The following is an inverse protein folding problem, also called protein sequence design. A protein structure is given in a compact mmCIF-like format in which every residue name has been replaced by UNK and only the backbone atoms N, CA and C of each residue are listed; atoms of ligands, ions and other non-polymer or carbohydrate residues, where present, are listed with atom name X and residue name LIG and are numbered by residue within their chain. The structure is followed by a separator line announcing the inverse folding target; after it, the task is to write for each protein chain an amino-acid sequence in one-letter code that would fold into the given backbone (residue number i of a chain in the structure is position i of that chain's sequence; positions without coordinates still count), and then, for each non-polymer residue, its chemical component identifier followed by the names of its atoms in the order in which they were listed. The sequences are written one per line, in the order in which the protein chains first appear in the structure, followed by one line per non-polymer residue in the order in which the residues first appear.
data_IF_222904853225
#
_entry.id   IF_222904853225
#
_cell.length_a   1.000
_cell.length_b   1.000
_cell.length_c   1.000
_cell.angle_alpha   90.00
_cell.angle_beta   90.00
_cell.angle_gamma   90.00
#
_symmetry.space_group_name_H-M   'P 1'
#
loop_
_entity.id
_entity.type
_entity.pdbx_description
1 polymer ?
#
# COMPACT_ATOMS: atom_id res chain seq x y z
N UNK A 1 -7.43 5.65 21.21
CA UNK A 1 -7.02 5.22 20.05
C UNK A 1 -7.27 5.68 18.80
N UNK A 2 -6.24 6.34 17.90
CA UNK A 2 -6.27 6.51 16.45
C UNK A 2 -5.69 5.52 15.55
N UNK A 3 -6.78 4.61 14.50
CA UNK A 3 -6.29 3.42 13.63
C UNK A 3 -6.33 3.67 12.59
N UNK A 4 -4.84 4.56 12.54
CA UNK A 4 -4.32 5.18 11.17
C UNK A 4 -3.84 3.72 10.15
N UNK A 5 -5.14 3.07 9.84
CA UNK A 5 -4.62 1.90 8.42
C UNK A 5 -4.43 3.01 7.23
N UNK A 6 -3.03 2.86 7.29
CA UNK A 6 -2.57 3.40 5.52
C UNK A 6 -2.82 2.39 4.80
N UNK A 7 -3.18 1.56 4.74
CA UNK A 7 -3.48 0.42 4.08
C UNK A 7 -4.74 -0.02 4.03
N UNK A 8 -5.52 0.57 2.90
CA UNK A 8 -7.15 0.15 2.97
C UNK A 8 -7.14 -1.32 1.97
N UNK A 9 -8.11 -2.52 2.15
CA UNK A 9 -8.11 -3.40 1.58
C UNK A 9 -9.39 -3.01 0.08
N UNK A 10 -9.33 -2.76 -0.88
CA UNK A 10 -10.57 -2.18 -1.82
C UNK A 10 -11.27 -3.58 -2.14
N UNK A 11 -12.42 -3.18 -2.39
CA UNK A 11 -13.50 -4.28 -2.80
C UNK A 11 -12.83 -4.55 -4.69
N UNK A 12 -12.93 -5.93 -4.69
CA UNK A 12 -12.47 -6.13 -6.27
C UNK A 12 -13.84 -5.63 -7.18
N UNK A 13 -14.87 -5.78 -6.75
CA UNK A 13 -15.79 -5.76 -7.52
C UNK A 13 -16.13 -4.46 -8.06
N UNK A 14 -15.43 -3.38 -7.43
CA UNK A 14 -15.79 -1.93 -7.77
C UNK A 14 -14.65 -1.66 -8.93
N UNK A 15 -14.00 -2.70 -8.97
CA UNK A 15 -13.31 -1.85 -9.92
C UNK A 15 -13.57 -2.14 -11.60
N UNK A 16 -13.46 -1.70 -12.30
CA UNK A 16 -13.05 -1.70 -13.52
C UNK A 16 -12.29 -2.85 -13.96
N UNK A 17 -12.75 -4.03 -15.52
CA UNK A 17 -11.84 -4.72 -15.89
C UNK A 17 -11.46 -4.14 -17.42
N UNK A 18 -9.80 -3.95 -17.10
CA UNK A 18 -8.96 -3.23 -17.91
C UNK A 18 -9.74 -3.54 -19.27
N UNK A 19 -10.05 -4.61 -19.95
CA UNK A 19 -10.13 -5.69 -21.00
C UNK A 19 -11.73 -4.82 -21.55
N UNK A 20 -12.81 -5.16 -20.39
CA UNK A 20 -13.71 -5.12 -21.34
C UNK A 20 -15.12 -4.00 -20.26
N UNK A 21 -14.17 -2.88 -19.51
CA UNK A 21 -14.30 -1.88 -18.98
C UNK A 21 -15.69 -2.06 -18.30
N UNK A 22 -15.96 -3.01 -18.14
CA UNK A 22 -17.53 -3.75 -17.30
C UNK A 22 -16.91 -3.58 -15.75
N UNK A 23 -17.70 -2.63 -14.67
CA UNK A 23 -17.88 -3.28 -13.48
C UNK A 23 -18.48 -4.57 -12.68
N UNK A 24 -17.68 -4.60 -11.26
CA UNK A 24 -18.80 -6.09 -10.95
C UNK A 24 -18.32 -7.48 -11.51
N UNK A 25 -17.16 -7.62 -12.48
CA UNK A 25 -16.93 -9.19 -12.87
C UNK A 25 -15.48 -9.55 -12.65
N UNK A 26 -15.02 -8.80 -11.09
CA UNK A 26 -13.74 -9.17 -10.83
C UNK A 26 -13.46 -9.97 -10.01
N UNK A 27 -12.75 -11.30 -9.89
CA UNK A 27 -13.10 -12.69 -8.94
C UNK A 27 -11.55 -12.73 -8.49
N UNK A 28 -10.99 -12.92 -7.37
CA UNK A 28 -9.28 -13.45 -7.04
C UNK A 28 -9.38 -15.02 -7.57
N UNK A 29 -8.20 -14.59 -8.71
CA UNK A 29 -8.05 -15.56 -8.98
C UNK A 29 -6.66 -16.39 -8.09
N UNK A 30 -6.16 -17.98 -8.13
CA UNK A 30 -4.83 -18.44 -7.84
C UNK A 30 -3.95 -18.22 -8.99
N UNK A 31 -2.82 -18.13 -8.18
CA UNK A 31 -1.57 -18.25 -8.92
C UNK A 31 -1.43 -19.88 -9.30
N UNK A 32 -0.75 -20.32 -10.83
CA UNK A 32 -0.67 -21.46 -11.43
C UNK A 32 0.55 -21.49 -12.02
N UNK A 33 1.42 -20.71 -11.45
CA UNK A 33 2.76 -20.32 -11.97
C UNK A 33 3.83 -20.20 -10.74
N UNK A 34 5.12 -20.71 -10.76
CA UNK A 34 5.84 -20.32 -9.94
C UNK A 34 6.47 -18.54 -10.13
N UNK A 35 6.58 -17.94 -11.19
CA UNK A 35 6.59 -16.45 -11.44
C UNK A 35 4.96 -15.94 -10.41
N UNK A 36 4.04 -16.45 -11.18
CA UNK A 36 2.73 -15.73 -10.51
C UNK A 36 2.97 -15.78 -8.94
N UNK A 37 3.45 -17.10 -8.29
CA UNK A 37 3.53 -16.97 -6.76
C UNK A 37 4.89 -15.79 -6.07
N UNK A 38 6.27 -15.61 -7.46
CA UNK A 38 6.96 -14.83 -6.72
C UNK A 38 6.28 -13.60 -6.79
N UNK A 39 5.35 -12.72 -7.76
CA UNK A 39 4.79 -12.00 -7.62
C UNK A 39 4.19 -11.38 -6.48
N UNK A 40 3.31 -12.18 -6.64
CA UNK A 40 2.09 -12.14 -4.64
C UNK A 40 3.35 -12.07 -3.87
N UNK A 41 4.17 -12.70 -3.86
CA UNK A 41 5.12 -12.36 -2.28
C UNK A 41 5.87 -11.26 -2.67
N UNK A 42 6.43 -10.87 -3.74
CA UNK A 42 7.30 -9.26 -3.70
C UNK A 42 6.24 -8.59 -3.43
N UNK A 43 5.22 -8.54 -4.47
CA UNK A 43 4.45 -6.91 -4.20
C UNK A 43 3.19 -7.37 -3.69
N UNK A 44 2.92 -6.35 -3.26
CA UNK A 44 0.55 -5.95 -2.85
C UNK A 44 0.16 -6.00 -3.94
N UNK A 45 0.52 -6.93 -5.08
CA UNK A 45 -0.58 -7.01 -6.12
C UNK A 45 -0.89 -9.07 -6.06
N UNK A 46 -2.79 -8.88 -6.39
CA UNK A 46 -3.37 -10.28 -5.75
C UNK A 46 -3.50 -10.48 -7.55
N UNK A 47 -3.45 -11.97 -7.78
CA UNK A 47 -3.99 -11.98 -9.19
C UNK A 47 -6.26 -12.01 -9.18
N UNK A 48 -6.05 -11.35 -10.57
CA UNK A 48 -7.75 -11.23 -10.83
C UNK A 48 -8.25 -11.91 -12.10
N UNK A 49 -9.44 -12.32 -11.79
CA UNK A 49 -9.95 -12.55 -13.33
C UNK A 49 -11.64 -12.27 -13.37
N UNK A 50 -11.63 -11.47 -14.91
CA UNK A 50 -12.78 -11.57 -14.79
C UNK A 50 -13.94 -12.17 -15.33
N UNK A 51 -14.63 -12.59 -14.66
CA UNK A 51 -15.71 -13.25 -15.41
C UNK A 51 -16.38 -13.34 -16.59
N UNK A 52 -16.85 -11.90 -17.01
CA UNK A 52 -17.52 -11.79 -18.40
C UNK A 52 -16.54 -12.09 -19.28
N UNK A 53 -15.49 -11.33 -19.38
CA UNK A 53 -14.61 -11.34 -20.60
C UNK A 53 -13.41 -12.55 -20.35
N UNK A 54 -13.28 -12.92 -19.07
CA UNK A 54 -12.31 -13.86 -19.26
C UNK A 54 -10.65 -13.54 -18.70
N UNK A 55 -10.56 -12.08 -19.27
CA UNK A 55 -9.33 -11.24 -18.62
C UNK A 55 -8.42 -11.54 -17.48
N UNK A 56 -7.15 -11.55 -17.39
CA UNK A 56 -6.18 -12.37 -16.47
C UNK A 56 -5.70 -11.28 -16.08
N UNK A 57 -5.23 -11.24 -14.93
CA UNK A 57 -4.12 -10.06 -14.76
C UNK A 57 -3.65 -9.86 -13.14
N UNK A 58 -2.77 -9.31 -12.71
CA UNK A 58 -2.43 -8.76 -12.01
C UNK A 58 -3.10 -7.26 -11.50
N UNK A 59 -3.87 -6.84 -10.47
CA UNK A 59 -4.29 -5.85 -9.86
C UNK A 59 -3.90 -5.45 -7.99
N UNK A 60 -3.70 -4.00 -7.83
CA UNK A 60 -3.34 -4.36 -6.08
C UNK A 60 -4.70 -4.26 -5.63
N UNK A 61 -4.92 -4.94 -4.72
CA UNK A 61 -5.79 -5.22 -4.25
C UNK A 61 -5.78 -3.48 -2.75
N UNK A 62 -4.92 -3.10 -2.66
CA UNK A 62 -4.67 -2.25 -1.77
C UNK A 62 -4.75 -0.76 -2.52
N UNK A 63 -4.96 0.22 -1.82
CA UNK A 63 -4.85 1.59 -2.48
C UNK A 63 -4.26 2.45 -1.02
N UNK A 64 -3.36 2.81 -1.70
CA UNK A 64 -2.46 4.04 -0.82
C UNK A 64 -3.42 5.42 -0.36
N UNK A 65 -3.85 5.78 0.45
CA UNK A 65 -4.31 7.06 0.43
C UNK A 65 -3.60 8.16 0.32
N UNK A 66 -3.53 9.03 -0.36
CA UNK A 66 -2.27 10.09 -0.86
C UNK A 66 -2.39 10.85 0.42
N UNK A 67 -3.83 11.26 0.99
CA UNK A 67 -3.91 11.96 2.34
C UNK A 67 -3.03 11.57 3.51
N UNK A 68 -2.66 10.32 3.70
CA UNK A 68 -2.28 9.25 4.78
C UNK A 68 -0.47 9.78 4.36
N UNK A 69 0.33 10.45 3.16
CA UNK A 69 1.66 10.95 3.22
C UNK A 69 1.87 12.17 3.45
N UNK A 70 1.10 12.83 3.96
CA UNK A 70 0.84 14.25 4.29
C UNK A 70 1.35 14.16 6.05
N UNK A 71 0.00 13.52 7.02
CA UNK A 71 0.39 13.34 7.87
C UNK A 71 1.61 12.08 8.36
N UNK A 72 2.41 11.44 7.59
CA UNK A 72 3.35 10.57 8.19
C UNK A 72 4.99 11.34 7.93
N UNK A 73 4.97 12.43 7.05
CA UNK A 73 5.86 13.48 6.68
C UNK A 73 5.91 14.57 7.91
N UNK A 74 4.50 14.94 8.10
CA UNK A 74 4.79 16.22 9.68
C UNK A 74 5.24 15.41 10.89
N UNK A 75 4.84 13.95 11.15
CA UNK A 75 5.20 13.19 11.92
C UNK A 75 6.84 12.67 12.31
N UNK A 76 7.18 12.58 10.63
CA UNK A 76 8.96 12.05 10.60
C UNK A 76 9.67 13.78 10.79
N UNK A 77 9.09 14.78 10.40
CA UNK A 77 9.54 15.93 10.53
C UNK A 77 9.86 16.33 11.98
N UNK A 78 8.42 16.08 12.54
CA UNK A 78 8.68 16.40 14.46
C UNK A 78 9.84 15.29 15.42
N UNK A 79 9.57 14.42 14.32
CA UNK A 79 10.81 13.25 14.73
C UNK A 79 12.53 13.78 15.46
N UNK A 80 12.47 14.61 13.78
CA UNK A 80 13.76 15.15 13.37
C UNK A 80 14.26 16.03 14.22
N UNK A 81 13.35 17.35 14.32
CA UNK A 81 13.41 18.42 15.09
C UNK A 81 14.04 17.67 16.97
N UNK A 82 13.06 16.69 17.24
CA UNK A 82 13.46 16.18 18.55
C UNK A 82 14.99 15.73 18.62
N UNK A 83 14.72 14.68 17.90
CA UNK A 83 16.48 14.23 17.35
C UNK A 83 17.55 15.33 17.44
N UNK A 84 16.87 16.05 16.82
CA UNK A 84 17.91 17.33 16.63
C UNK A 84 18.20 18.15 18.22
N UNK A 85 17.31 18.52 18.44
CA UNK A 85 17.35 19.13 19.81
C UNK A 85 17.88 18.08 20.89
N UNK A 86 17.57 16.64 21.49
CA UNK A 86 18.53 16.05 22.39
C UNK A 86 19.78 16.28 21.64
N UNK A 87 20.33 15.60 20.82
CA UNK A 87 21.73 15.94 20.33
C UNK A 87 22.50 17.04 20.43
N UNK A 88 21.73 18.05 20.51
CA UNK A 88 22.35 19.15 20.85
C UNK A 88 22.33 19.67 22.07
N UNK A 89 21.38 19.60 22.71
CA UNK A 89 21.56 19.25 24.71
C UNK A 89 22.46 18.11 24.71
N UNK A 90 22.70 16.74 24.49
CA UNK A 90 23.76 16.21 24.36
C UNK A 90 25.26 16.70 24.57
N UNK A 91 25.35 17.18 23.39
CA UNK A 91 26.55 17.63 22.97
C UNK A 91 27.17 18.98 24.04
N UNK A 92 25.87 19.63 24.20
CA UNK A 92 26.27 20.79 25.16
C UNK A 92 26.62 20.59 26.52
N UNK A 93 26.10 19.82 27.55
CA UNK A 93 26.01 19.36 28.26
C UNK A 93 27.09 18.55 28.58
N UNK A 94 27.04 16.98 28.20
CA UNK A 94 27.80 16.17 28.52
C UNK A 94 29.51 15.83 27.62
N UNK A 95 29.72 16.63 26.42
CA UNK A 95 31.18 17.16 26.05
C UNK A 95 31.23 18.31 26.76
N UNK A 96 31.76 18.70 27.95
CA UNK A 96 32.84 19.89 28.51
C UNK A 96 34.13 19.15 28.94
#
# INVERSE_FOLDING_TARGET
MLNLKILYKTDPRIHFCPDCKKQGGLKKSRSRNFYEKFVKFLTPFSMYRCQLCGWRGFKSGYLIKAASFKSLFIYFFLFAITIMVVSFILKRFIIK
#
